data_IF_321408962871
#
_entry.id   IF_321408962871
#
_cell.length_a   1.000
_cell.length_b   1.000
_cell.length_c   1.000
_cell.angle_alpha   90.00
_cell.angle_beta   90.00
_cell.angle_gamma   90.00
#
_symmetry.space_group_name_H-M   'P 1'
#
loop_
_entity.id
_entity.type
_entity.pdbx_description
1 polymer ?
#
# COMPACT_ATOMS: atom_id res chain seq x y z
N UNK A 1 13.16 -12.73 -11.97
CA UNK A 1 12.42 -13.27 -11.41
C UNK A 1 11.82 -12.62 -10.23
N UNK A 2 10.74 -12.34 -10.16
CA UNK A 2 9.87 -11.87 -9.42
C UNK A 2 10.41 -12.89 -8.00
N UNK A 3 11.08 -11.81 -7.00
CA UNK A 3 11.48 -12.56 -5.55
C UNK A 3 10.26 -12.45 -4.82
N UNK A 4 9.35 -13.60 -5.25
CA UNK A 4 8.02 -13.16 -5.07
C UNK A 4 7.85 -13.76 -3.22
N UNK A 5 6.99 -12.94 -2.56
CA UNK A 5 6.73 -12.67 -1.22
C UNK A 5 5.74 -13.78 -0.92
N UNK A 6 5.17 -14.20 0.33
CA UNK A 6 3.99 -15.40 0.56
C UNK A 6 3.00 -14.77 -0.39
N UNK A 7 2.50 -13.50 -0.18
CA UNK A 7 1.69 -12.95 -0.40
C UNK A 7 1.27 -13.09 -2.15
N UNK A 8 2.39 -13.19 -2.71
CA UNK A 8 2.49 -13.36 -4.23
C UNK A 8 2.31 -14.49 -4.68
N UNK A 9 3.36 -15.54 -3.59
CA UNK A 9 2.20 -17.03 -4.30
C UNK A 9 1.17 -17.71 -3.58
N UNK A 10 0.74 -16.99 -2.66
CA UNK A 10 -0.79 -17.56 -2.60
C UNK A 10 -1.56 -16.67 -3.64
N UNK A 11 -1.40 -15.75 -3.85
CA UNK A 11 -2.40 -14.73 -5.20
C UNK A 11 -2.33 -15.90 -6.51
N UNK A 12 -0.82 -15.60 -7.11
CA UNK A 12 -0.40 -16.56 -7.87
C UNK A 12 -0.96 -18.03 -8.18
N UNK A 13 -1.16 -18.73 -7.33
CA UNK A 13 -1.22 -19.92 -7.20
C UNK A 13 -3.29 -19.88 -6.85
N UNK A 14 -3.58 -19.04 -7.01
CA UNK A 14 -5.25 -19.00 -7.01
C UNK A 14 -5.74 -19.04 -5.77
N UNK A 15 -4.92 -19.23 -4.68
CA UNK A 15 -5.31 -19.27 -3.13
C UNK A 15 -6.44 -18.23 -2.62
N UNK A 16 -7.27 -18.30 -1.62
CA UNK A 16 -7.80 -17.21 -0.90
C UNK A 16 -6.80 -17.04 0.28
N UNK A 17 -6.10 -15.64 -0.46
CA UNK A 17 -5.08 -14.95 0.65
C UNK A 17 -6.31 -13.75 1.94
N UNK A 18 -5.36 -14.24 3.07
CA UNK A 18 -5.58 -13.67 4.25
C UNK A 18 -5.15 -12.51 4.49
N UNK A 19 -5.24 -11.25 4.57
CA UNK A 19 -4.65 -9.98 5.47
C UNK A 19 -4.86 -9.75 6.36
N UNK A 20 -3.98 -8.93 7.29
CA UNK A 20 -4.61 -8.05 8.61
C UNK A 20 -3.65 -7.02 8.22
N UNK A 21 -4.36 -5.83 8.94
CA UNK A 21 -4.22 -4.41 8.82
C UNK A 21 -3.40 -4.10 10.20
N UNK A 22 -2.36 -3.89 10.58
CA UNK A 22 -1.37 -3.23 12.14
C UNK A 22 -1.46 -1.21 11.58
N UNK A 23 -1.94 -0.58 12.60
CA UNK A 23 -2.09 0.33 12.44
C UNK A 23 -0.45 0.46 13.66
N UNK A 24 0.70 1.55 12.67
CA UNK A 24 1.42 1.92 13.82
C UNK A 24 1.14 2.90 15.61
N UNK A 25 1.72 3.00 16.33
CA UNK A 25 1.36 3.77 17.50
C UNK A 25 1.64 5.32 17.24
N UNK A 26 1.27 5.89 17.94
CA UNK A 26 1.77 7.66 17.67
C UNK A 26 2.51 7.69 18.63
N UNK A 27 3.46 7.14 18.95
CA UNK A 27 4.86 7.20 20.02
C UNK A 27 6.25 6.45 19.29
N UNK A 28 7.28 6.23 19.90
CA UNK A 28 8.54 5.45 19.58
C UNK A 28 8.96 4.56 20.29
N UNK A 29 7.39 3.78 20.48
CA UNK A 29 7.01 2.30 21.32
C UNK A 29 7.35 1.44 21.15
N UNK A 30 8.67 0.66 20.06
CA UNK A 30 8.27 -0.18 18.95
C UNK A 30 7.07 -1.61 19.33
N UNK A 31 7.42 -1.70 21.54
CA UNK A 31 6.90 -2.79 21.94
C UNK A 31 5.20 -3.14 21.30
N UNK A 32 5.18 -2.25 21.24
CA UNK A 32 3.16 -1.74 21.09
C UNK A 32 3.38 -2.62 19.26
N UNK A 33 3.84 -2.49 18.79
CA UNK A 33 4.04 -2.86 17.66
C UNK A 33 4.52 -5.05 17.16
N UNK A 34 5.52 -5.48 18.28
CA UNK A 34 5.84 -6.24 18.32
C UNK A 34 4.74 -7.09 19.28
N UNK A 35 4.03 -6.42 20.59
CA UNK A 35 3.23 -7.14 20.78
C UNK A 35 1.86 -7.53 20.07
N UNK A 36 1.52 -6.85 19.18
CA UNK A 36 0.74 -6.99 18.11
C UNK A 36 0.97 -8.21 17.09
N UNK A 37 2.32 -7.92 16.62
CA UNK A 37 2.57 -9.02 15.68
C UNK A 37 2.58 -10.93 16.33
N UNK A 38 3.28 -10.41 17.52
CA UNK A 38 2.99 -12.05 18.26
C UNK A 38 1.79 -12.43 18.53
N UNK A 39 0.82 -11.52 19.13
CA UNK A 39 -0.55 -12.13 18.65
C UNK A 39 -1.49 -12.68 17.37
N UNK A 40 -0.54 -11.65 15.98
CA UNK A 40 -1.28 -12.47 14.62
C UNK A 40 -0.55 -13.10 13.98
N UNK A 41 0.60 -13.60 14.40
CA UNK A 41 1.37 -14.35 13.90
C UNK A 41 1.00 -16.11 13.54
N UNK A 42 1.03 -16.18 12.34
CA UNK A 42 0.38 -17.24 11.76
C UNK A 42 -1.45 -17.01 11.53
N UNK A 43 -1.86 -16.22 11.83
CA UNK A 43 -3.47 -16.14 11.36
C UNK A 43 -3.29 -15.42 9.80
N UNK A 44 -2.56 -14.61 8.61
CA UNK A 44 -2.53 -14.09 8.03
C UNK A 44 -1.58 -14.41 6.91
N UNK A 45 -2.01 -14.35 5.94
CA UNK A 45 -0.64 -14.92 4.62
C UNK A 45 0.51 -13.92 4.66
N UNK A 46 -0.19 -12.15 5.11
CA UNK A 46 0.62 -11.00 4.94
C UNK A 46 -0.08 -9.68 5.76
N UNK A 47 0.67 -8.94 6.59
CA UNK A 47 0.26 -7.58 7.24
C UNK A 47 0.52 -6.38 6.95
N UNK A 48 -0.50 -5.59 6.29
CA UNK A 48 -0.66 -4.21 5.82
C UNK A 48 -0.16 -3.35 7.33
N UNK A 49 0.86 -2.80 6.96
CA UNK A 49 1.74 -1.61 7.46
C UNK A 49 1.00 -0.39 7.34
N UNK A 50 -0.11 0.42 8.14
CA UNK A 50 -0.28 1.29 7.63
C UNK A 50 0.82 3.13 7.92
N UNK A 51 0.60 3.78 6.67
CA UNK A 51 1.15 4.95 6.86
C UNK A 51 0.79 6.25 7.27
N UNK A 52 0.95 6.57 7.77
CA UNK A 52 0.13 8.01 8.59
C UNK A 52 -1.55 7.68 7.98
N UNK A 53 -2.67 6.80 8.97
CA UNK A 53 -3.71 6.50 8.53
C UNK A 53 -4.38 7.82 9.22
N UNK A 54 -5.43 8.27 8.05
CA UNK A 54 -6.23 9.78 8.31
C UNK A 54 -5.64 10.99 8.57
N UNK A 55 -4.35 10.96 8.30
CA UNK A 55 -3.64 11.76 8.18
C UNK A 55 -3.20 11.98 10.11
N UNK A 56 -2.75 11.19 10.14
CA UNK A 56 -2.36 11.24 11.88
C UNK A 56 -1.08 10.86 11.58
N UNK A 57 -0.07 11.54 12.31
CA UNK A 57 1.47 11.07 12.47
C UNK A 57 1.70 9.86 13.77
N UNK A 58 2.25 8.93 12.76
CA UNK A 58 2.70 7.74 13.34
C UNK A 58 4.00 7.67 13.26
N UNK A 59 4.67 6.50 13.85
CA UNK A 59 5.78 5.48 13.78
C UNK A 59 5.66 5.19 11.98
N UNK A 60 7.02 5.34 11.40
CA UNK A 60 6.54 5.51 9.75
C UNK A 60 6.30 3.49 9.62
N UNK A 61 5.89 3.32 8.65
CA UNK A 61 5.66 2.05 8.63
C UNK A 61 6.62 1.61 7.60
N UNK A 62 7.43 1.92 7.18
CA UNK A 62 8.94 1.14 6.93
C UNK A 62 9.70 0.41 8.88
N UNK A 63 9.64 1.58 9.48
CA UNK A 63 9.91 1.08 10.59
C UNK A 63 8.75 0.17 11.23
N UNK A 64 7.84 0.06 11.33
CA UNK A 64 6.98 -0.55 11.87
C UNK A 64 7.04 -2.38 10.45
N UNK A 65 6.98 -2.21 9.56
CA UNK A 65 7.61 -2.96 8.70
C UNK A 65 8.65 -4.13 9.62
N UNK A 66 9.86 -3.27 9.79
CA UNK A 66 10.91 -4.32 10.07
C UNK A 66 10.86 -4.80 11.75
N UNK A 67 10.05 -3.89 12.24
CA UNK A 67 9.95 -4.70 13.60
C UNK A 67 8.99 -6.11 13.68
N UNK A 68 7.87 -6.08 12.49
CA UNK A 68 7.15 -7.35 12.39
C UNK A 68 7.79 -8.51 11.98
N UNK A 69 8.28 -8.19 10.73
CA UNK A 69 9.59 -8.73 10.44
C UNK A 69 10.43 -9.63 11.32
N UNK A 70 10.91 -8.97 12.26
CA UNK A 70 11.45 -9.40 13.10
C UNK A 70 10.92 -10.69 14.33
N UNK A 71 9.51 -10.52 14.11
CA UNK A 71 8.63 -11.20 14.44
C UNK A 71 8.16 -12.57 13.80
N UNK A 72 8.53 -12.34 12.53
CA UNK A 72 8.30 -13.95 11.06
C UNK A 72 6.93 -13.83 10.61
N UNK A 73 6.44 -12.56 10.67
CA UNK A 73 5.40 -11.65 10.03
C UNK A 73 5.46 -10.97 8.30
N UNK A 74 5.10 -11.25 7.62
CA UNK A 74 5.34 -10.84 5.87
C UNK A 74 4.47 -9.43 6.45
N UNK A 75 5.33 -7.68 5.99
CA UNK A 75 4.39 -7.13 5.70
C UNK A 75 4.21 -6.91 3.94
N UNK A 76 2.89 -5.49 4.19
CA UNK A 76 2.68 -5.51 3.19
C UNK A 76 2.50 -3.94 3.45
N UNK A 77 3.88 -3.24 3.12
CA UNK A 77 4.12 -1.26 3.93
C UNK A 77 2.65 -0.72 2.70
N UNK A 78 2.01 0.11 3.16
CA UNK A 78 1.70 1.13 2.70
C UNK A 78 2.42 2.43 2.33
N UNK A 79 2.18 3.12 1.49
CA UNK A 79 3.22 3.95 0.59
C UNK A 79 1.79 5.22 0.66
N UNK A 80 1.87 6.22 1.31
CA UNK A 80 0.65 7.32 1.09
C UNK A 80 1.68 8.73 0.30
N UNK A 81 1.24 8.61 -0.66
CA UNK A 81 1.22 9.97 -1.96
C UNK A 81 1.34 11.47 -0.95
N UNK A 82 0.07 11.54 -0.54
CA UNK A 82 0.11 12.72 0.41
C UNK A 82 1.00 13.79 1.01
N UNK A 83 2.00 12.73 1.80
CA UNK A 83 2.85 13.55 2.59
C UNK A 83 4.41 13.52 2.05
N UNK A 84 4.76 13.24 0.75
CA UNK A 84 6.30 12.55 0.22
C UNK A 84 6.12 13.17 -1.29
N UNK A 85 7.20 13.70 -1.44
CA UNK A 85 7.49 13.98 -2.81
C UNK A 85 7.74 12.66 -3.77
N UNK A 86 7.97 12.48 -5.03
CA UNK A 86 8.83 11.18 -5.93
C UNK A 86 10.33 10.89 -5.54
N UNK A 87 11.10 11.81 -5.26
CA UNK A 87 12.25 11.83 -4.67
C UNK A 87 12.62 11.01 -3.16
N UNK A 88 11.18 11.67 -2.19
CA UNK A 88 11.61 11.18 -0.66
C UNK A 88 10.88 9.25 -1.05
N UNK A 89 9.90 9.34 -1.74
CA UNK A 89 9.20 7.64 -2.38
C UNK A 89 10.14 6.91 -2.56
N UNK A 90 10.41 7.08 -3.76
CA UNK A 90 12.03 6.35 -4.26
C UNK A 90 12.66 5.95 -3.28
N UNK A 91 13.67 6.87 -2.89
CA UNK A 91 14.30 6.76 -1.65
C UNK A 91 13.73 6.03 -0.24
N UNK A 92 12.72 5.87 -0.31
CA UNK A 92 11.97 5.49 0.95
C UNK A 92 11.32 3.47 0.36
N UNK A 93 11.51 3.52 -0.88
CA UNK A 93 11.10 2.25 -1.21
C UNK A 93 12.25 1.66 -1.70
N UNK A 94 13.31 2.29 -2.13
CA UNK A 94 15.10 1.68 -2.11
C UNK A 94 15.34 0.99 -0.77
N UNK A 95 15.27 1.94 0.04
CA UNK A 95 15.76 1.72 1.91
C UNK A 95 14.59 0.37 2.49
N UNK A 96 13.51 0.69 2.09
CA UNK A 96 12.42 -0.76 2.58
C UNK A 96 12.69 -1.91 1.89
N UNK A 97 13.18 -2.23 0.62
CA UNK A 97 13.81 -3.18 -0.08
C UNK A 97 14.87 -3.65 0.69
N UNK A 98 16.08 -2.96 0.72
CA UNK A 98 17.11 -2.97 1.55
C UNK A 98 17.06 -3.52 2.59
N UNK A 99 15.82 -3.14 3.22
CA UNK A 99 15.79 -3.92 4.89
C UNK A 99 14.89 -5.32 4.50
N UNK A 100 14.21 -5.25 3.49
CA UNK A 100 13.88 -7.08 3.24
C UNK A 100 12.35 -6.72 3.17
N UNK A 101 11.98 -5.19 2.60
CA UNK A 101 10.63 -6.05 2.46
C UNK A 101 10.32 -5.84 1.13
N UNK A 102 9.18 -6.67 0.99
CA UNK A 102 8.89 -7.15 -0.60
C UNK A 102 7.03 -6.73 -1.29
N UNK A 103 6.34 -6.57 -0.41
CA UNK A 103 5.17 -5.87 -0.75
C UNK A 103 4.97 -4.51 -0.48
N UNK A 104 4.69 -3.28 -1.34
CA UNK A 104 3.97 -2.06 -1.39
C UNK A 104 2.51 -1.75 -1.77
N UNK A 105 1.57 -1.43 -0.99
CA UNK A 105 0.57 -0.78 -1.32
C UNK A 105 0.51 0.39 -1.57
N UNK A 106 0.15 1.28 -2.79
CA UNK A 106 0.04 2.38 -3.10
C UNK A 106 -1.10 3.01 -3.10
N UNK A 107 -1.12 4.16 -1.72
CA UNK A 107 -2.28 4.67 -1.98
C UNK A 107 -1.88 6.21 -1.72
N UNK A 108 -3.14 7.23 -1.94
CA UNK A 108 -3.26 8.74 -2.09
C UNK A 108 -3.01 9.28 -1.13
N UNK A 109 -3.88 8.32 0.30
CA UNK A 109 -3.89 8.77 1.62
C UNK A 109 -4.93 10.04 2.06
N UNK A 110 -5.51 10.00 3.10
CA UNK A 110 -6.74 10.93 3.38
C UNK A 110 -6.20 12.27 3.31
N UNK A 111 -7.28 13.32 2.82
CA UNK A 111 -6.55 15.14 2.81
C UNK A 111 -6.37 15.33 4.27
N UNK A 112 -5.40 16.27 4.31
CA UNK A 112 -4.39 16.33 5.89
C UNK A 112 -5.61 17.21 6.90
N UNK A 113 -6.28 17.53 6.33
CA UNK A 113 -7.36 18.16 7.37
C UNK A 113 -8.34 17.03 7.85
N UNK A 114 -8.44 16.07 7.60
CA UNK A 114 -9.40 15.30 8.13
C UNK A 114 -9.27 14.17 9.48
N UNK A 115 -7.63 14.79 9.76
CA UNK A 115 -6.80 14.53 11.14
C UNK A 115 -7.72 13.74 12.29
N UNK A 116 -7.54 12.17 12.40
CA UNK A 116 -8.43 11.78 13.48
C UNK A 116 -10.29 11.80 13.15
N UNK A 117 -10.59 12.56 12.28
CA UNK A 117 -12.03 13.00 11.99
C UNK A 117 -12.24 14.27 13.33
N UNK A 118 -11.75 15.06 13.23
CA UNK A 118 -11.53 16.14 14.39
C UNK A 118 -11.12 15.79 15.90
N UNK A 119 -10.85 14.55 16.60
CA UNK A 119 -10.06 14.06 17.74
C UNK A 119 -8.65 14.95 18.03
N UNK A 120 -8.18 15.13 17.16
CA UNK A 120 -7.15 15.16 17.03
C UNK A 120 -6.67 16.89 16.64
N UNK A 121 -5.92 17.60 17.57
CA UNK A 121 -5.04 18.84 16.53
C UNK A 121 -4.87 18.77 15.36
N UNK A 122 -4.50 17.61 14.69
CA UNK A 122 -3.59 17.52 13.47
C UNK A 122 -2.36 18.56 13.20
N UNK A 123 -2.12 18.66 11.66
CA UNK A 123 -1.31 19.77 11.28
C UNK A 123 -1.88 20.14 10.18
N UNK A 124 -2.93 21.44 10.42
CA UNK A 124 -3.71 22.05 9.54
C UNK A 124 -2.41 23.28 8.45
N UNK A 125 -1.32 23.29 8.93
CA UNK A 125 -0.60 24.04 8.23
C UNK A 125 1.10 22.93 7.32
N UNK A 126 0.38 21.60 7.73
CA UNK A 126 1.23 20.68 6.79
C UNK A 126 0.53 20.76 5.27
N UNK A 127 1.43 20.92 4.27
CA UNK A 127 1.74 20.77 3.01
C UNK A 127 1.20 19.26 2.75
N UNK A 128 0.30 19.57 1.49
CA UNK A 128 -0.43 18.72 0.84
C UNK A 128 0.88 17.96 -0.35
N UNK A 129 1.54 17.44 -0.52
CA UNK A 129 3.09 17.10 -1.30
C UNK A 129 1.83 16.58 -2.65
N UNK A 130 1.19 15.55 -2.38
CA UNK A 130 0.59 15.30 -3.44
C UNK A 130 1.40 15.20 -5.16
N UNK A 131 2.74 14.90 -5.25
CA UNK A 131 3.67 15.33 -6.56
C UNK A 131 3.44 14.47 -7.57
N UNK A 132 3.13 12.75 -6.80
CA UNK A 132 2.53 11.93 -7.67
C UNK A 132 1.29 11.56 -7.00
N UNK A 133 -0.29 10.54 -8.33
CA UNK A 133 -1.07 10.46 -7.48
C UNK A 133 -0.45 8.57 -7.34
N UNK A 134 -1.75 8.03 -6.47
CA UNK A 134 -1.46 6.59 -6.52
C UNK A 134 -1.53 5.34 -7.86
N UNK A 135 -1.89 6.16 -8.64
CA UNK A 135 -1.93 5.43 -10.26
C UNK A 135 0.02 6.01 -11.07
N UNK A 136 0.22 7.06 -10.56
CA UNK A 136 1.68 7.00 -10.98
C UNK A 136 2.79 6.88 -10.24
N UNK A 137 2.31 6.53 -9.16
CA UNK A 137 3.22 5.72 -8.13
C UNK A 137 3.54 4.09 -8.79
N UNK A 138 1.93 3.57 -8.71
CA UNK A 138 2.40 2.12 -9.51
C UNK A 138 3.51 2.31 -10.59
N UNK A 139 3.08 3.36 -11.67
CA UNK A 139 4.23 3.03 -12.84
C UNK A 139 5.52 3.43 -12.56
N UNK A 140 5.78 4.07 -11.64
CA UNK A 140 7.51 4.38 -10.49
C UNK A 140 7.79 3.23 -10.47
N UNK A 141 7.02 2.50 -10.12
CA UNK A 141 6.90 1.11 -8.55
C UNK A 141 7.47 0.45 -10.13
N UNK A 142 6.94 0.10 -10.82
CA UNK A 142 6.99 -0.75 -12.02
C UNK A 142 8.34 -0.61 -12.39
N UNK A 143 8.49 0.50 -13.06
CA UNK A 143 9.65 1.01 -13.65
C UNK A 143 11.19 0.73 -12.77
N UNK A 144 11.05 1.04 -11.73
CA UNK A 144 12.11 0.88 -11.25
C UNK A 144 12.23 -1.03 -10.77
N UNK A 145 11.41 -1.53 -10.62
CA UNK A 145 11.18 -2.97 -10.76
C UNK A 145 11.88 -4.00 -11.94
N UNK A 146 10.88 -3.34 -13.50
CA UNK A 146 10.95 -4.09 -13.74
C UNK A 146 11.97 -3.63 -15.16
N UNK A 147 11.92 -2.23 -15.45
CA UNK A 147 13.16 -1.50 -16.28
C UNK A 147 14.22 -1.23 -15.59
N UNK A 148 14.20 -1.14 -14.06
CA UNK A 148 15.57 -1.28 -13.35
C UNK A 148 15.97 0.69 -13.34
N UNK A 149 14.91 1.36 -13.45
CA UNK A 149 15.36 3.14 -13.80
C UNK A 149 14.39 3.93 -12.57
N UNK A 150 15.27 4.49 -12.35
CA UNK A 150 14.61 5.75 -11.15
C UNK A 150 13.28 6.31 -12.08
N UNK A 151 12.47 7.03 -11.57
CA UNK A 151 10.82 7.82 -12.53
C UNK A 151 12.14 8.99 -13.40
N UNK A 152 13.14 9.55 -12.97
CA UNK A 152 13.94 10.51 -13.87
C UNK A 152 14.80 9.62 -14.95
N UNK A 153 14.76 8.42 -15.52
CA UNK A 153 15.88 7.36 -16.04
C UNK A 153 16.95 7.62 -15.49
N UNK A 154 17.67 7.44 -14.71
CA UNK A 154 18.77 6.75 -13.72
C UNK A 154 18.68 5.84 -13.62
N UNK A 155 19.87 4.97 -13.78
CA UNK A 155 19.98 3.41 -13.51
C UNK A 155 19.85 3.21 -11.92
N UNK A 156 19.11 1.49 -12.16
CA UNK A 156 19.34 1.32 -10.47
C UNK A 156 20.01 -0.38 -10.85
N UNK A 157 21.65 -0.32 -10.32
CA UNK A 157 21.81 -1.80 -10.48
C UNK A 157 21.23 -2.86 -9.94
N UNK A 158 20.54 -2.64 -8.55
CA UNK A 158 20.19 -3.74 -7.77
C UNK A 158 18.36 -3.20 -7.79
N UNK A 159 17.68 -3.87 -8.41
CA UNK A 159 15.83 -3.55 -8.66
C UNK A 159 15.73 -3.93 -7.46
N UNK A 160 14.55 -3.33 -6.87
CA UNK A 160 13.59 -3.34 -5.80
C UNK A 160 12.80 -4.66 -6.31
N UNK A 161 12.75 -5.67 -5.56
CA UNK A 161 12.05 -6.64 -6.01
C UNK A 161 10.60 -6.87 -5.09
N UNK A 162 9.97 -5.97 -5.97
CA UNK A 162 8.55 -5.41 -5.46
C UNK A 162 7.26 -6.16 -5.73
N UNK A 163 6.42 -6.71 -4.95
CA UNK A 163 4.90 -7.38 -5.35
C UNK A 163 4.08 -5.93 -4.96
N UNK A 164 3.49 -5.40 -5.84
CA UNK A 164 3.04 -4.08 -5.90
C UNK A 164 1.58 -3.89 -6.23
N UNK A 165 0.62 -3.23 -5.25
CA UNK A 165 -0.82 -3.22 -4.77
C UNK A 165 -0.92 -1.91 -4.83
N UNK A 166 -2.45 -1.89 -5.29
CA UNK A 166 -3.42 -0.32 -5.55
C UNK A 166 -4.91 -0.85 -4.46
N UNK A 167 -5.01 0.27 -3.79
CA UNK A 167 -6.15 0.05 -3.22
C UNK A 167 -7.29 0.85 -4.14
N UNK A 168 -8.16 0.12 -4.38
CA UNK A 168 -9.98 0.73 -4.51
C UNK A 168 -10.80 0.68 -3.70
N UNK A 169 -11.51 1.59 -4.31
CA UNK A 169 -13.06 2.32 -3.50
C UNK A 169 -14.15 2.01 -4.84
N UNK A 170 -14.50 0.62 -4.57
CA UNK A 170 -15.68 0.14 -5.65
C UNK A 170 -16.95 0.97 -6.17
N UNK A 171 -17.24 1.31 -4.45
CA UNK A 171 -18.88 2.23 -4.33
C UNK A 171 -18.33 3.53 -3.81
N UNK A 172 -17.37 4.49 -4.24
CA UNK A 172 -17.38 5.62 -3.98
C UNK A 172 -17.67 6.59 -5.26
N UNK A 173 -18.44 7.78 -4.97
CA UNK A 173 -19.04 8.64 -5.73
C UNK A 173 -17.80 9.40 -6.38
N UNK A 174 -17.86 9.31 -7.94
CA UNK A 174 -19.06 8.75 -8.73
C UNK A 174 -18.37 7.23 -8.82
N UNK A 175 -19.69 6.53 -8.79
CA UNK A 175 -19.44 5.39 -8.63
C UNK A 175 -19.21 4.37 -10.41
N UNK A 176 -19.66 4.86 -11.44
CA UNK A 176 -19.73 4.30 -12.81
C UNK A 176 -18.02 4.62 -13.02
N UNK A 177 -17.29 5.11 -12.30
CA UNK A 177 -15.95 5.61 -12.88
C UNK A 177 -15.09 5.00 -12.34
N UNK A 178 -15.09 3.81 -11.23
CA UNK A 178 -14.74 3.24 -10.68
C UNK A 178 -14.06 1.85 -11.39
N UNK A 179 -14.77 1.23 -12.06
CA UNK A 179 -14.32 0.32 -12.85
C UNK A 179 -13.10 0.67 -14.01
N UNK A 180 -13.50 1.62 -14.22
CA UNK A 180 -12.19 2.51 -15.48
C UNK A 180 -11.39 2.38 -14.57
N UNK A 181 -11.13 3.41 -13.24
CA UNK A 181 -10.41 3.81 -12.68
C UNK A 181 -9.30 2.40 -12.23
N UNK A 182 -9.73 1.44 -11.98
CA UNK A 182 -9.51 0.38 -11.19
C UNK A 182 -8.66 -0.08 -12.62
N UNK A 183 -9.24 -0.52 -13.85
CA UNK A 183 -8.25 -0.57 -15.15
C UNK A 183 -7.25 0.05 -15.16
N UNK A 184 -6.74 1.25 -14.84
CA UNK A 184 -6.11 2.21 -14.89
C UNK A 184 -5.19 1.55 -13.96
N UNK A 185 -5.18 1.47 -12.52
CA UNK A 185 -4.01 0.81 -11.67
C UNK A 185 -3.74 -0.33 -11.99
N UNK A 186 -4.49 -1.44 -12.97
CA UNK A 186 -3.59 -2.73 -13.55
C UNK A 186 -3.03 -2.09 -14.18
N UNK A 187 -3.27 -0.76 -15.30
CA UNK A 187 -2.33 -0.58 -16.70
C UNK A 187 -1.22 -0.29 -15.90
N UNK A 188 -1.11 0.49 -15.24
CA UNK A 188 0.03 0.99 -14.57
C UNK A 188 1.19 0.57 -13.72
N UNK A 189 0.49 -1.06 -13.39
CA UNK A 189 1.46 -2.10 -13.01
C UNK A 189 0.83 -3.35 -11.44
N UNK A 190 -0.18 -2.45 -11.17
CA UNK A 190 -0.70 -3.24 -10.17
C UNK A 190 -0.34 -4.99 -10.52
N UNK A 191 -0.28 -5.30 -9.39
CA UNK A 191 -0.01 -7.24 -9.01
C UNK A 191 -1.23 -7.43 -8.61
N UNK A 192 -1.53 -6.80 -7.95
CA UNK A 192 -3.17 -6.83 -6.61
C UNK A 192 -3.65 -5.87 -6.33
N UNK A 193 -4.97 -6.15 -6.09
CA UNK A 193 -5.68 -4.99 -5.58
C UNK A 193 -6.60 -5.17 -4.01
N UNK A 194 -6.30 -4.37 -3.28
CA UNK A 194 -6.97 -4.27 -1.93
C UNK A 194 -8.60 -2.88 -1.90
N UNK A 195 -9.77 -3.63 -1.76
CA UNK A 195 -10.57 -2.49 -1.84
C UNK A 195 -10.62 -2.06 -0.27
N UNK A 196 -11.56 -1.09 -0.36
CA UNK A 196 -11.71 -0.21 1.11
C UNK A 196 -13.12 -1.14 1.48
N UNK A 197 -13.41 -1.36 2.52
CA UNK A 197 -14.06 -2.20 3.28
C UNK A 197 -16.09 -1.75 2.29
N UNK A 198 -16.19 -3.04 2.14
CA UNK A 198 -17.47 -3.32 1.79
C UNK A 198 -18.28 -3.48 1.95
N UNK A 199 -19.50 -2.80 2.77
CA UNK A 199 -20.49 -3.33 3.51
C UNK A 199 -21.93 -3.78 2.33
N UNK A 200 -21.93 -2.85 1.51
CA UNK A 200 -23.08 -3.35 0.64
C UNK A 200 -22.68 -4.46 -0.71
N UNK A 201 -22.59 -5.63 -0.08
CA UNK A 201 -21.82 -7.06 -1.20
C UNK A 201 -23.04 -7.27 -2.11
N UNK A 202 -23.78 -7.02 -2.03
CA UNK A 202 -24.93 -6.66 -3.45
C UNK A 202 -24.32 -5.90 -4.75
N UNK A 203 -24.48 -4.50 -4.59
CA UNK A 203 -23.53 -3.68 -5.37
C UNK A 203 -22.38 -3.69 -5.29
N UNK A 204 -21.40 -4.30 -4.66
CA UNK A 204 -20.14 -4.74 -5.24
C UNK A 204 -20.46 -6.01 -5.82
N UNK A 205 -20.76 -7.30 -6.03
CA UNK A 205 -21.18 -7.83 -6.69
C UNK A 205 -21.60 -7.46 -8.08
N UNK A 206 -22.61 -6.49 -7.96
CA UNK A 206 -22.65 -5.74 -9.37
C UNK A 206 -21.80 -5.43 -10.20
N UNK A 207 -21.29 -4.47 -9.27
CA UNK A 207 -19.56 -3.49 -9.72
C UNK A 207 -19.19 -4.70 -10.06
N UNK A 208 -18.49 -5.52 -9.49
CA UNK A 208 -17.52 -7.00 -10.17
C UNK A 208 -17.75 -7.49 -11.47
N UNK A 209 -19.04 -7.49 -11.82
CA UNK A 209 -19.15 -7.91 -13.07
C UNK A 209 -19.26 -6.87 -13.87
N UNK A 210 -19.32 -5.63 -13.52
CA UNK A 210 -18.79 -4.93 -14.84
C UNK A 210 -17.28 -4.69 -15.14
N UNK A 211 -16.32 -4.95 -13.90
CA UNK A 211 -14.94 -5.30 -13.92
C UNK A 211 -14.59 -6.46 -14.97
N UNK A 212 -15.44 -7.76 -14.65
CA UNK A 212 -15.37 -8.57 -15.31
C UNK A 212 -15.72 -8.63 -16.76
N UNK A 213 -16.48 -8.04 -17.09
CA UNK A 213 -17.12 -7.80 -18.28
C UNK A 213 -16.16 -6.81 -19.37
N UNK A 214 -14.95 -6.14 -18.89
CA UNK A 214 -13.78 -5.06 -18.96
C UNK A 214 -12.47 -6.02 -19.49
N UNK A 215 -12.61 -7.67 -19.16
CA UNK A 215 -11.24 -8.18 -18.96
C UNK A 215 -10.15 -8.11 -18.01
N UNK A 216 -11.38 -7.40 -16.69
CA UNK A 216 -9.79 -7.42 -15.54
C UNK A 216 -10.12 -7.98 -14.62
#
# INVERSE_FOLDING_TARGET
MKNSSNLARVLEAGHFAVTVEIGPPMDCDGTKVTEKAKLLKGLADAYNITDNQTAVVRMSSIAACVLIMREGLEPVMQMTCRDRNRLAIQADILGACALGIKNCLCIVGDHQSFGAAGRLKGHPGAKNVYDVDSTQLLSILKGMRDDGLQEGGDPIEVRPPLFIGAAWTPLGDPVDIRPLRLKKKAEAGADFIQTQGVYDVARFKEQMKTVCDMGL
#
